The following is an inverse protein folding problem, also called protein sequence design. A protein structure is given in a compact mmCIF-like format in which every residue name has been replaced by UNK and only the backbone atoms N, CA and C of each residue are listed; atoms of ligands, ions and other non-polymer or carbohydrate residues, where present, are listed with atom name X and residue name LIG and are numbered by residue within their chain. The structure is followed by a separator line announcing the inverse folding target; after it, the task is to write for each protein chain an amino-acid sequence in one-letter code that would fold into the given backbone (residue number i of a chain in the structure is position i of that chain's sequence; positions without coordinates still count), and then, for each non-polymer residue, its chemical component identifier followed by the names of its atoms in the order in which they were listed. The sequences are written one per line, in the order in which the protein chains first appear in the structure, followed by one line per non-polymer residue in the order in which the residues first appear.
data_IF_939724098258
#
_entry.id   IF_939724098258
#
_cell.length_a   1.000
_cell.length_b   1.000
_cell.length_c   1.000
_cell.angle_alpha   90.00
_cell.angle_beta   90.00
_cell.angle_gamma   90.00
#
_symmetry.space_group_name_H-M   'P 1'
#
loop_
_entity.id
_entity.type
_entity.pdbx_description
1 polymer ?
#
# COMPACT_ATOMS: atom_id res chain seq x y z
N UNK A 1 65.80 0.68 10.08
CA UNK A 1 65.03 -0.47 10.19
C UNK A 1 63.42 0.24 10.80
N UNK A 2 62.86 0.14 9.78
CA UNK A 2 61.23 0.45 9.68
C UNK A 2 61.03 2.06 11.04
N UNK A 3 59.97 2.73 10.89
CA UNK A 3 58.78 2.99 9.56
C UNK A 3 58.21 4.33 9.64
N UNK A 4 57.85 5.08 8.48
CA UNK A 4 57.34 6.32 8.28
C UNK A 4 55.55 5.67 8.70
N UNK A 5 55.25 6.36 9.62
CA UNK A 5 53.61 6.34 9.82
C UNK A 5 52.94 7.12 9.29
N UNK A 6 52.26 6.95 8.18
CA UNK A 6 51.41 8.41 7.86
C UNK A 6 50.19 8.47 8.55
N UNK A 7 50.19 9.95 9.40
CA UNK A 7 48.87 10.10 9.73
C UNK A 7 47.77 10.60 8.71
N UNK A 8 47.22 9.02 8.34
CA UNK A 8 45.55 9.08 7.82
C UNK A 8 44.74 10.48 8.85
N UNK A 9 44.48 11.64 8.34
CA UNK A 9 43.40 12.21 8.26
C UNK A 9 42.10 11.86 8.82
N UNK A 10 41.77 11.31 10.34
CA UNK A 10 40.22 10.65 10.36
C UNK A 10 39.52 11.96 10.80
N UNK A 11 39.07 11.98 9.29
CA UNK A 11 37.80 12.89 9.34
C UNK A 11 36.88 12.19 9.95
N UNK A 12 36.20 13.26 11.00
CA UNK A 12 35.02 12.33 12.01
C UNK A 12 33.95 12.81 11.11
N UNK A 13 33.54 12.04 10.24
CA UNK A 13 31.81 11.67 9.70
C UNK A 13 30.55 12.19 11.05
N UNK A 14 29.89 13.39 10.62
CA UNK A 14 29.40 13.83 11.93
C UNK A 14 27.72 13.31 11.52
N UNK A 15 28.16 11.93 12.32
CA UNK A 15 26.60 11.36 12.74
C UNK A 15 25.73 12.11 13.25
N UNK A 16 25.77 12.80 13.75
CA UNK A 16 24.93 14.45 14.20
C UNK A 16 24.28 15.05 13.46
N UNK A 17 24.38 15.08 12.55
CA UNK A 17 24.25 16.21 11.38
C UNK A 17 22.64 15.55 10.62
N UNK A 18 22.68 13.72 10.52
CA UNK A 18 21.84 13.80 9.94
C UNK A 18 20.33 13.33 11.17
N UNK A 19 20.93 12.85 12.35
CA UNK A 19 19.53 13.15 12.89
C UNK A 19 18.84 14.62 13.18
N UNK A 20 19.92 15.42 13.80
CA UNK A 20 18.93 17.10 13.42
C UNK A 20 18.34 17.68 12.71
N UNK A 21 18.62 16.97 11.20
CA UNK A 21 18.14 17.80 10.44
C UNK A 21 16.59 17.01 9.95
N UNK A 22 16.80 15.70 10.42
CA UNK A 22 15.48 14.50 10.52
C UNK A 22 14.46 15.10 11.37
N UNK A 23 14.98 15.91 12.30
CA UNK A 23 14.07 16.49 13.43
C UNK A 23 13.17 17.74 13.32
N UNK A 24 14.16 18.69 12.44
CA UNK A 24 13.80 19.91 11.96
C UNK A 24 12.91 19.71 10.78
N UNK A 25 13.03 18.93 9.91
CA UNK A 25 12.19 18.43 8.55
C UNK A 25 10.74 17.74 9.19
N UNK A 26 10.57 16.98 10.35
CA UNK A 26 9.86 16.20 11.71
C UNK A 26 8.99 17.25 11.93
N UNK A 27 9.07 17.93 12.42
CA UNK A 27 8.72 19.07 13.57
C UNK A 27 8.04 20.60 12.69
N UNK A 28 8.63 20.67 11.35
CA UNK A 28 8.36 21.43 10.53
C UNK A 28 6.52 21.39 9.92
N UNK A 29 5.69 22.25 10.25
CA UNK A 29 4.28 21.89 9.78
C UNK A 29 4.30 22.01 8.44
N UNK A 30 5.05 22.97 7.83
CA UNK A 30 5.31 23.15 6.42
C UNK A 30 5.32 22.36 5.51
N UNK A 31 6.49 21.38 5.89
CA UNK A 31 6.80 20.28 4.80
C UNK A 31 6.03 19.30 5.03
N UNK A 32 5.20 19.26 6.20
CA UNK A 32 4.09 18.04 6.41
C UNK A 32 2.86 18.41 5.42
N UNK A 33 2.44 19.70 5.39
CA UNK A 33 1.75 20.26 4.64
C UNK A 33 2.15 20.46 2.94
N UNK A 34 3.36 20.51 2.57
CA UNK A 34 3.85 20.35 1.74
C UNK A 34 3.52 18.81 0.75
N UNK A 35 4.21 18.12 1.59
CA UNK A 35 3.96 16.12 1.54
C UNK A 35 2.41 15.44 1.41
N UNK A 36 1.17 16.60 2.16
CA UNK A 36 0.02 15.95 1.80
C UNK A 36 -0.64 16.66 0.52
N UNK A 37 -0.07 17.91 -0.09
CA UNK A 37 -0.81 18.53 -1.36
C UNK A 37 -0.12 17.50 -2.50
N UNK A 38 1.29 17.02 -2.37
CA UNK A 38 1.88 16.24 -3.16
C UNK A 38 1.14 14.92 -3.41
N UNK A 39 0.99 14.45 -2.05
CA UNK A 39 -0.05 12.89 -1.89
C UNK A 39 -1.16 13.24 -2.80
N UNK A 40 -1.71 14.28 -2.16
CA UNK A 40 -3.35 14.63 -2.87
C UNK A 40 -3.21 15.04 -4.56
N UNK A 41 -2.44 15.84 -4.91
CA UNK A 41 -1.94 15.83 -6.58
C UNK A 41 -1.88 14.78 -6.92
N UNK A 42 -1.03 13.39 -6.49
CA UNK A 42 -0.41 12.33 -7.56
C UNK A 42 -2.41 11.62 -7.05
N UNK A 43 -2.96 11.13 -5.74
CA UNK A 43 -3.83 10.65 -5.62
C UNK A 43 -5.64 10.68 -6.90
N UNK A 44 -5.21 12.04 -6.57
CA UNK A 44 -6.23 13.07 -7.87
C UNK A 44 -5.53 12.12 -9.07
N UNK A 45 -4.56 12.94 -9.53
CA UNK A 45 -4.05 12.03 -10.81
C UNK A 45 -4.44 10.86 -11.46
N UNK A 46 -4.25 10.01 -10.43
CA UNK A 46 -4.13 8.56 -10.51
C UNK A 46 -5.50 8.81 -10.80
N UNK A 47 -6.85 8.93 -9.99
CA UNK A 47 -8.26 9.39 -9.97
C UNK A 47 -8.66 9.55 -11.34
N UNK A 48 -7.99 11.06 -11.73
CA UNK A 48 -8.54 11.28 -13.32
C UNK A 48 -8.11 10.05 -14.72
N UNK A 49 -6.99 9.48 -14.08
CA UNK A 49 -6.67 9.03 -14.83
C UNK A 49 -7.56 7.51 -15.10
N UNK A 50 -7.81 6.84 -13.96
CA UNK A 50 -8.67 6.04 -14.04
C UNK A 50 -10.31 6.08 -14.00
N UNK A 51 -10.77 7.06 -13.94
CA UNK A 51 -11.93 7.76 -14.71
C UNK A 51 -12.34 8.04 -16.25
N UNK A 52 -11.12 8.44 -16.66
CA UNK A 52 -10.66 8.70 -18.36
C UNK A 52 -10.88 7.23 -18.90
N UNK A 53 -9.74 6.23 -18.22
CA UNK A 53 -9.83 4.89 -19.11
C UNK A 53 -11.71 4.66 -18.58
N UNK A 54 -12.04 4.49 -17.61
CA UNK A 54 -13.46 4.03 -17.22
C UNK A 54 -14.26 4.71 -18.52
N UNK A 55 -13.93 5.78 -19.06
CA UNK A 55 -15.17 6.59 -20.15
C UNK A 55 -14.64 6.48 -21.23
N UNK A 56 -13.34 5.80 -21.39
CA UNK A 56 -12.85 5.83 -22.76
C UNK A 56 -13.80 3.66 -22.97
N UNK A 57 -13.37 3.18 -22.18
CA UNK A 57 -13.59 1.80 -22.52
C UNK A 57 -15.27 1.65 -22.06
N UNK A 58 -16.06 2.44 -21.71
CA UNK A 58 -17.80 2.51 -21.73
C UNK A 58 -18.19 3.22 -23.18
N UNK A 59 -17.19 4.01 -23.76
CA UNK A 59 -17.47 4.89 -25.20
C UNK A 59 -17.44 3.42 -25.86
N UNK A 60 -16.17 3.42 -25.89
CA UNK A 60 -15.89 2.19 -27.38
C UNK A 60 -16.20 0.93 -27.28
N UNK A 61 -17.23 0.46 -25.93
CA UNK A 61 -18.03 -0.88 -25.86
C UNK A 61 -19.13 -0.71 -25.29
N UNK A 62 -20.02 0.02 -25.55
CA UNK A 62 -20.79 0.09 -24.84
C UNK A 62 -22.24 -1.01 -24.69
N UNK A 63 -22.15 -2.33 -25.45
CA UNK A 63 -22.82 -3.32 -25.69
C UNK A 63 -22.55 -4.54 -24.15
N UNK A 64 -20.96 -4.34 -24.11
CA UNK A 64 -20.72 -5.28 -23.03
C UNK A 64 -21.05 -4.41 -21.57
N UNK A 65 -21.53 -5.36 -20.71
CA UNK A 65 -22.23 -4.66 -19.29
C UNK A 65 -21.01 -3.91 -18.82
N UNK A 66 -21.02 -4.41 -17.22
CA UNK A 66 -19.71 -4.27 -16.22
C UNK A 66 -18.81 -5.07 -16.45
N UNK A 67 -17.67 -4.80 -17.08
CA UNK A 67 -16.58 -6.05 -17.11
C UNK A 67 -15.79 -5.86 -16.01
N UNK A 68 -14.67 -7.12 -15.18
CA UNK A 68 -13.84 -6.50 -14.45
C UNK A 68 -12.82 -5.36 -14.21
N UNK A 69 -12.53 -5.35 -15.85
CA UNK A 69 -11.58 -3.52 -16.16
C UNK A 69 -12.62 -2.74 -15.77
N UNK A 70 -13.43 -2.41 -16.17
CA UNK A 70 -14.44 -1.46 -16.42
C UNK A 70 -14.87 -1.45 -14.45
N UNK A 71 -15.11 -2.47 -13.71
CA UNK A 71 -14.88 -2.40 -11.88
C UNK A 71 -14.00 -2.01 -11.50
N UNK A 72 -12.52 -2.50 -12.09
CA UNK A 72 -11.48 -2.03 -11.70
C UNK A 72 -10.83 -0.71 -11.49
N UNK A 73 -11.36 0.07 -12.57
CA UNK A 73 -11.06 1.26 -13.06
C UNK A 73 -11.58 2.31 -12.22
N UNK A 74 -13.32 1.58 -12.26
CA UNK A 74 -14.06 2.70 -11.11
C UNK A 74 -13.71 2.82 -9.67
N UNK A 75 -13.17 1.35 -9.49
CA UNK A 75 -12.98 1.51 -7.77
C UNK A 75 -11.54 2.03 -7.43
N UNK A 76 -10.82 1.98 -8.55
CA UNK A 76 -9.56 3.10 -8.20
C UNK A 76 -9.98 4.63 -8.49
N UNK A 77 -10.78 5.06 -9.32
CA UNK A 77 -11.93 6.09 -9.35
C UNK A 77 -12.32 6.99 -7.54
N UNK A 78 -13.00 5.86 -6.95
CA UNK A 78 -13.53 6.12 -5.83
C UNK A 78 -12.34 5.50 -4.71
N UNK A 79 -11.35 4.97 -4.62
CA UNK A 79 -9.90 4.89 -3.94
C UNK A 79 -9.65 6.06 -3.44
N UNK A 80 -8.81 6.72 -4.93
CA UNK A 80 -7.92 7.26 -4.99
C UNK A 80 -8.94 8.55 -4.96
N UNK A 81 -10.04 9.10 -5.61
CA UNK A 81 -10.56 10.48 -4.84
C UNK A 81 -11.31 10.33 -3.60
N UNK A 82 -11.51 9.71 -2.89
CA UNK A 82 -11.72 9.97 -1.55
C UNK A 82 -10.37 9.83 -0.44
N UNK A 83 -9.04 9.52 -1.10
CA UNK A 83 -8.03 9.48 -0.43
C UNK A 83 -7.94 10.76 -0.78
N UNK A 84 -8.03 11.28 -1.91
CA UNK A 84 -7.44 12.84 -2.12
C UNK A 84 -8.43 13.58 -1.60
N UNK A 85 -9.53 13.59 -1.85
CA UNK A 85 -10.24 14.50 -0.72
C UNK A 85 -9.96 14.20 0.61
N UNK A 86 -9.79 13.16 0.81
CA UNK A 86 -9.21 13.14 3.10
C UNK A 86 -7.99 14.09 2.84
N UNK A 87 -7.23 13.80 1.87
CA UNK A 87 -5.66 14.55 2.11
C UNK A 87 -6.17 16.29 1.66
N UNK A 88 -6.95 16.79 1.32
CA UNK A 88 -7.76 17.60 0.79
C UNK A 88 -8.12 18.43 2.04
N UNK A 89 -9.24 17.58 2.66
CA UNK A 89 -9.91 18.18 4.05
C UNK A 89 -9.74 17.70 4.81
N UNK A 90 -7.74 17.22 5.55
CA UNK A 90 -7.05 16.88 6.27
C UNK A 90 -7.58 17.87 7.25
N UNK A 91 -7.74 19.00 7.59
CA UNK A 91 -8.06 20.00 8.45
C UNK A 91 -9.27 19.92 9.24
N UNK A 92 -10.39 19.77 8.09
CA UNK A 92 -11.55 19.13 8.24
C UNK A 92 -11.81 17.66 9.51
N UNK A 93 -11.15 17.29 9.00
CA UNK A 93 -11.27 16.00 8.87
C UNK A 93 -10.91 15.17 10.60
N UNK A 94 -9.74 16.01 10.53
CA UNK A 94 -9.14 16.33 12.21
C UNK A 94 -10.06 16.63 13.85
N UNK A 95 -10.63 17.84 12.59
CA UNK A 95 -11.80 18.48 13.74
C UNK A 95 -13.12 17.65 14.32
N UNK A 96 -13.47 16.58 13.42
CA UNK A 96 -14.38 16.15 13.42
C UNK A 96 -15.25 15.59 14.09
N UNK A 97 -15.72 15.54 14.89
CA UNK A 97 -16.70 14.88 16.48
C UNK A 97 -17.63 14.56 15.26
N UNK A 98 -18.42 13.42 15.86
CA UNK A 98 -17.60 12.26 16.84
C UNK A 98 -16.06 11.59 16.13
N UNK A 99 -15.24 11.04 17.07
CA UNK A 99 -13.65 10.59 16.63
C UNK A 99 -14.42 8.81 15.97
N UNK A 100 -15.22 8.55 15.79
CA UNK A 100 -15.64 7.61 14.97
C UNK A 100 -15.82 7.70 13.91
N UNK A 101 -16.23 8.66 13.43
CA UNK A 101 -16.22 9.28 11.61
C UNK A 101 -15.19 9.21 11.34
N UNK A 102 -14.04 9.77 11.84
CA UNK A 102 -12.19 9.97 11.75
C UNK A 102 -12.04 8.38 11.52
N UNK A 103 -12.05 7.93 12.28
CA UNK A 103 -11.52 6.17 12.48
C UNK A 103 -12.59 5.70 11.27
N UNK A 104 -13.42 5.85 10.90
CA UNK A 104 -14.41 4.77 9.66
C UNK A 104 -13.76 5.69 8.11
N UNK A 105 -13.92 7.00 8.31
CA UNK A 105 -13.43 7.43 7.16
C UNK A 105 -11.89 7.52 6.59
N UNK A 106 -11.01 7.20 7.64
CA UNK A 106 -9.55 6.79 7.35
C UNK A 106 -9.61 4.78 6.84
N UNK A 107 -10.59 4.05 7.56
CA UNK A 107 -10.41 3.14 7.32
C UNK A 107 -11.06 2.32 5.85
N UNK A 108 -11.82 2.96 5.86
CA UNK A 108 -13.25 2.94 4.24
C UNK A 108 -12.33 2.80 3.25
N UNK A 109 -11.32 4.25 3.10
CA UNK A 109 -10.75 4.05 1.46
C UNK A 109 -9.82 2.81 1.66
N UNK A 110 -8.80 1.94 2.80
CA UNK A 110 -8.27 0.62 3.11
C UNK A 110 -9.27 -0.19 2.42
N UNK A 111 -10.58 -0.33 2.88
CA UNK A 111 -11.12 -1.58 2.75
C UNK A 111 -11.32 -1.40 0.92
N UNK A 112 -12.03 -0.66 0.59
CA UNK A 112 -12.40 -0.03 -1.01
C UNK A 112 -10.69 -0.82 -1.83
N UNK A 113 -10.01 0.19 -1.42
CA UNK A 113 -8.33 -0.45 -1.62
C UNK A 113 -7.65 -1.78 -1.89
N UNK A 114 -8.34 -2.54 -0.56
CA UNK A 114 -8.51 -3.91 -0.85
C UNK A 114 -9.03 -4.58 -1.89
N UNK A 115 -10.13 -4.58 -1.70
CA UNK A 115 -11.87 -5.11 -2.32
C UNK A 115 -10.59 -4.50 -4.34
N UNK A 116 -10.15 -3.65 -4.30
CA UNK A 116 -9.53 -3.06 -5.56
C UNK A 116 -8.35 -3.69 -5.96
N UNK A 117 -7.34 -4.50 -5.39
CA UNK A 117 -6.67 -5.37 -5.60
C UNK A 117 -6.52 -6.57 -5.12
N UNK A 118 -7.67 -7.01 -4.80
CA UNK A 118 -7.95 -8.46 -4.76
C UNK A 118 -8.97 -8.80 -6.08
N UNK A 119 -9.54 -7.88 -6.69
CA UNK A 119 -10.33 -7.56 -8.22
C UNK A 119 -9.00 -8.17 -8.99
N UNK A 120 -8.07 -7.72 -9.09
CA UNK A 120 -6.59 -7.25 -9.81
C UNK A 120 -5.90 -8.85 -9.45
N UNK A 121 -6.19 -9.38 -8.15
CA UNK A 121 -5.55 -11.05 -8.61
C UNK A 121 -6.81 -11.85 -8.54
N UNK A 122 -7.77 -11.85 -8.60
CA UNK A 122 -8.66 -12.39 -9.29
C UNK A 122 -8.35 -12.13 -11.06
N UNK A 123 -8.62 -10.81 -11.64
CA UNK A 123 -7.95 -11.21 -12.63
C UNK A 123 -7.32 -11.72 -13.12
N UNK A 124 -5.88 -12.06 -12.43
CA UNK A 124 -5.08 -12.64 -12.77
C UNK A 124 -5.19 -14.21 -12.45
N UNK A 125 -5.34 -14.69 -11.53
CA UNK A 125 -6.14 -15.80 -11.33
C UNK A 125 -6.58 -16.08 -12.49
N UNK A 126 -8.11 -15.67 -12.46
CA UNK A 126 -9.10 -15.76 -13.69
C UNK A 126 -8.05 -16.21 -15.42
N UNK A 127 -6.67 -15.20 -15.83
CA UNK A 127 -5.75 -15.91 -17.41
C UNK A 127 -5.57 -16.82 -16.74
N UNK A 128 -4.47 -16.62 -15.41
CA UNK A 128 -4.14 -18.36 -15.10
C UNK A 128 -4.54 -19.87 -15.11
N UNK A 129 -5.70 -19.43 -14.85
CA UNK A 129 -6.41 -20.85 -14.73
C UNK A 129 -7.08 -20.91 -16.36
N UNK A 130 -7.43 -19.89 -16.77
CA UNK A 130 -7.93 -20.00 -18.29
C UNK A 130 -6.76 -20.49 -19.54
N UNK A 131 -5.56 -20.05 -19.08
CA UNK A 131 -4.03 -20.20 -20.09
C UNK A 131 -3.60 -22.01 -19.79
N UNK A 132 -4.11 -22.55 -18.66
CA UNK A 132 -3.93 -23.68 -18.47
C UNK A 132 -5.44 -24.71 -18.68
N UNK A 133 -6.08 -24.22 -19.01
CA UNK A 133 -7.61 -24.82 -19.48
C UNK A 133 -8.61 -25.44 -18.77
N UNK A 134 -8.31 -24.63 -17.37
CA UNK A 134 -8.70 -25.38 -16.11
C UNK A 134 -9.87 -24.21 -15.86
N UNK A 135 -10.74 -24.72 -14.76
CA UNK A 135 -12.17 -24.17 -15.32
C UNK A 135 -11.86 -22.88 -13.57
N UNK A 136 -12.62 -21.69 -14.14
CA UNK A 136 -12.53 -20.45 -12.92
C UNK A 136 -14.05 -20.41 -12.35
N UNK A 137 -14.93 -21.17 -12.04
CA UNK A 137 -16.08 -21.30 -11.95
C UNK A 137 -16.09 -21.15 -10.16
N UNK A 138 -14.94 -21.42 -9.26
CA UNK A 138 -14.65 -21.41 -7.84
C UNK A 138 -14.15 -20.20 -7.75
N UNK A 139 -13.37 -18.98 -8.61
CA UNK A 139 -12.84 -18.07 -8.16
C UNK A 139 -13.57 -16.80 -7.94
N UNK A 140 -14.51 -16.49 -8.43
CA UNK A 140 -15.14 -15.27 -8.34
C UNK A 140 -15.97 -15.52 -6.67
N UNK A 141 -16.47 -17.01 -6.81
CA UNK A 141 -16.92 -16.71 -5.24
C UNK A 141 -16.12 -16.71 -3.90
N UNK A 142 -14.79 -17.47 -4.17
CA UNK A 142 -14.09 -17.39 -3.29
C UNK A 142 -13.67 -15.31 -2.89
N UNK A 143 -13.15 -14.71 -4.63
CA UNK A 143 -13.10 -13.02 -4.13
C UNK A 143 -14.59 -12.77 -3.30
N UNK A 144 -15.14 -13.06 -3.95
CA UNK A 144 -17.22 -12.71 -3.11
C UNK A 144 -16.80 -12.97 -1.59
N UNK A 145 -16.04 -14.36 -0.92
CA UNK A 145 -16.50 -14.51 0.42
C UNK A 145 -15.41 -14.32 0.97
N UNK A 146 -13.86 -13.93 0.80
CA UNK A 146 -12.69 -13.07 1.35
C UNK A 146 -13.23 -11.65 1.80
N UNK A 147 -14.32 -11.00 0.29
CA UNK A 147 -14.74 -9.92 0.57
C UNK A 147 -15.76 -9.13 1.82
N UNK A 148 -16.35 -10.48 1.22
CA UNK A 148 -17.90 -10.05 2.43
C UNK A 148 -17.32 -10.61 3.95
N UNK A 149 -16.30 -11.11 4.05
CA UNK A 149 -15.78 -12.09 5.57
C UNK A 149 -14.95 -10.45 5.63
N UNK A 150 -13.93 -9.60 5.17
CA UNK A 150 -13.20 -8.71 5.51
C UNK A 150 -14.14 -7.73 6.06
N UNK A 151 -15.34 -7.32 4.71
CA UNK A 151 -15.75 -6.32 5.26
C UNK A 151 -17.06 -6.62 6.51
N UNK A 152 -17.33 -7.64 6.72
CA UNK A 152 -17.92 -7.93 7.89
C UNK A 152 -17.50 -7.88 9.42
N UNK A 153 -16.29 -8.56 9.07
CA UNK A 153 -15.16 -8.15 10.36
C UNK A 153 -14.76 -6.63 10.87
N UNK A 154 -14.35 -6.06 9.85
CA UNK A 154 -14.49 -4.03 10.09
C UNK A 154 -15.26 -3.74 10.33
N UNK A 155 -16.96 -4.08 9.45
CA UNK A 155 -18.20 -3.73 10.05
C UNK A 155 -18.38 -3.73 11.71
N UNK A 156 -17.89 -4.98 12.25
CA UNK A 156 -18.33 -5.16 13.30
C UNK A 156 -17.54 -4.78 14.50
N UNK A 157 -16.28 -4.38 14.39
CA UNK A 157 -15.12 -4.01 14.76
C UNK A 157 -15.86 -2.05 15.12
N UNK A 158 -16.20 -1.28 14.16
CA UNK A 158 -16.65 -0.04 13.88
C UNK A 158 -18.11 -0.34 14.72
N UNK A 159 -19.02 -1.58 14.90
CA UNK A 159 -20.08 -1.21 15.62
C UNK A 159 -19.64 -1.20 17.11
N UNK A 160 -18.68 -2.23 17.07
CA UNK A 160 -17.78 -1.92 18.69
C UNK A 160 -17.36 -0.90 19.25
N UNK A 161 -17.11 0.14 18.48
CA UNK A 161 -16.01 0.94 18.83
C UNK A 161 -16.77 2.32 18.97
N UNK A 162 -18.15 2.25 17.54
CA UNK A 162 -19.01 3.51 18.16
C UNK A 162 -19.82 3.28 19.50
N UNK A 163 -20.55 2.06 20.07
CA UNK A 163 -21.33 1.79 21.26
C UNK A 163 -20.41 1.93 22.66
N UNK A 164 -19.24 2.05 22.28
CA UNK A 164 -18.19 2.33 23.68
C UNK A 164 -16.32 1.85 22.80
N UNK A 165 -15.85 3.75 22.75
CA UNK A 165 -14.44 3.65 22.60
C UNK A 165 -13.68 2.60 23.30
N UNK A 166 -12.72 1.63 22.74
CA UNK A 166 -12.23 1.02 23.26
C UNK A 166 -10.68 0.97 22.71
N UNK A 167 -9.63 1.85 23.12
CA UNK A 167 -8.20 1.84 22.61
C UNK A 167 -7.66 0.51 22.21
N UNK A 168 -7.83 -0.39 23.17
CA UNK A 168 -7.42 -1.96 22.47
C UNK A 168 -7.84 -2.30 21.07
N UNK A 169 -9.16 -1.91 20.73
CA UNK A 169 -10.06 -2.17 19.62
C UNK A 169 -9.48 -1.72 18.15
N UNK A 170 -9.00 -0.47 18.60
CA UNK A 170 -8.45 0.53 17.55
C UNK A 170 -7.54 -0.52 17.20
N UNK A 171 -5.87 -1.02 18.24
CA UNK A 171 -4.82 -1.22 17.90
C UNK A 171 -5.30 -2.31 17.27
N UNK A 172 -6.41 -3.48 17.28
CA UNK A 172 -6.65 -4.75 16.64
C UNK A 172 -7.54 -4.33 15.16
N UNK A 173 -7.70 -3.65 15.04
CA UNK A 173 -8.46 -2.92 13.78
C UNK A 173 -7.24 -2.64 12.76
N UNK A 174 -5.99 -1.89 13.29
CA UNK A 174 -4.66 -1.35 13.06
C UNK A 174 -4.20 -2.82 12.44
N UNK A 175 -4.02 -3.77 13.03
CA UNK A 175 -3.40 -5.23 13.33
C UNK A 175 -4.35 -5.90 12.14
N UNK A 176 -5.43 -5.94 12.27
CA UNK A 176 -6.09 -6.33 11.25
C UNK A 176 -6.06 -6.02 9.81
N UNK A 177 -5.80 -5.03 9.13
CA UNK A 177 -5.53 -4.20 7.87
C UNK A 177 -4.08 -4.95 7.83
N UNK A 178 -3.14 -4.75 8.93
CA UNK A 178 -1.58 -5.15 8.43
C UNK A 178 -2.08 -6.95 7.78
N UNK A 179 -2.69 -7.51 8.50
CA UNK A 179 -2.67 -9.22 8.07
C UNK A 179 -3.66 -8.96 6.66
N UNK A 180 -4.74 -7.92 6.74
CA UNK A 180 -5.61 -7.90 5.01
C UNK A 180 -4.08 -7.50 4.26
N UNK A 181 -3.57 -6.66 4.01
CA UNK A 181 -2.35 -6.22 3.50
C UNK A 181 -1.32 -7.02 3.01
N UNK A 182 -1.07 -8.35 4.37
CA UNK A 182 0.00 -9.26 4.13
C UNK A 182 -0.50 -10.31 3.21
N UNK A 183 -2.03 -10.77 3.44
CA UNK A 183 -2.90 -11.67 2.62
C UNK A 183 -2.90 -11.11 1.38
N UNK A 184 -3.27 -9.76 0.50
CA UNK A 184 -3.14 -9.62 -0.60
C UNK A 184 -1.78 -9.53 -0.94
N UNK A 185 -0.32 -9.31 -0.49
CA UNK A 185 0.83 -9.67 -0.68
C UNK A 185 1.08 -10.40 -1.39
N UNK A 186 0.61 -11.87 -0.73
CA UNK A 186 0.82 -13.44 -0.98
C UNK A 186 -0.16 -13.49 -1.82
N UNK A 187 -1.08 -13.01 -2.41
CA UNK A 187 -2.04 -13.30 -3.44
C UNK A 187 -1.51 -12.51 -4.68
N UNK A 188 -0.77 -11.51 -4.75
CA UNK A 188 -0.35 -10.71 -5.62
C UNK A 188 1.53 -11.61 -6.13
N UNK A 189 2.31 -11.93 -5.25
CA UNK A 189 3.26 -13.09 -5.24
C UNK A 189 2.87 -14.56 -5.97
N UNK A 190 1.86 -15.01 -5.58
CA UNK A 190 1.16 -16.43 -5.87
C UNK A 190 0.41 -16.67 -7.28
N UNK A 191 -0.16 -15.95 -7.03
CA UNK A 191 -1.11 -15.65 -8.66
C UNK A 191 -0.47 -14.44 -10.26
N UNK A 192 0.34 -13.39 -9.43
CA UNK A 192 0.78 -12.50 -10.75
C UNK A 192 2.69 -13.29 -11.04
N UNK A 193 2.88 -14.04 -9.84
CA UNK A 193 4.05 -14.52 -9.97
C UNK A 193 4.00 -15.58 -10.91
N UNK A 194 3.21 -16.85 -11.09
CA UNK A 194 2.64 -17.86 -11.36
C UNK A 194 2.25 -17.38 -13.35
N UNK A 195 1.34 -16.72 -13.12
CA UNK A 195 1.14 -15.88 -14.45
C UNK A 195 2.26 -15.73 -15.42
N UNK A 196 3.56 -14.32 -14.44
CA UNK A 196 4.90 -14.41 -15.27
C UNK A 196 5.25 -15.53 -15.68
N UNK A 197 5.45 -16.37 -14.88
CA UNK A 197 6.22 -17.42 -14.80
C UNK A 197 5.62 -18.51 -16.19
N UNK A 198 4.54 -18.80 -16.18
CA UNK A 198 3.66 -19.10 -17.06
C UNK A 198 3.68 -18.83 -18.56
N UNK A 199 3.70 -17.23 -18.56
CA UNK A 199 3.86 -16.81 -20.23
C UNK A 199 5.01 -16.37 -20.41
N UNK A 200 6.28 -16.80 -19.72
CA UNK A 200 7.54 -16.46 -19.95
C UNK A 200 7.84 -18.44 -20.65
N UNK A 201 6.88 -19.18 -20.38
CA UNK A 201 7.61 -20.33 -20.64
C UNK A 201 6.74 -21.08 -22.25
N UNK A 202 5.88 -20.24 -22.92
CA UNK A 202 5.50 -19.56 -23.70
C UNK A 202 6.95 -18.99 -24.95
N UNK A 203 7.15 -19.98 -25.83
CA UNK A 203 8.27 -18.64 -26.86
C UNK A 203 7.51 -17.63 -27.57
N UNK A 204 7.59 -16.36 -26.65
CA UNK A 204 7.01 -15.48 -27.62
C UNK A 204 7.24 -14.90 -28.20
N UNK A 205 6.87 -15.46 -29.18
CA UNK A 205 6.53 -15.42 -31.01
C UNK A 205 6.95 -13.68 -31.30
N UNK A 206 6.24 -12.65 -30.92
CA UNK A 206 6.16 -11.43 -30.67
C UNK A 206 6.79 -10.39 -29.55
N UNK A 207 6.83 -9.36 -30.10
CA UNK A 207 7.70 -8.29 -29.58
C UNK A 207 6.71 -7.76 -28.61
N UNK A 208 5.08 -7.92 -29.06
CA UNK A 208 4.44 -7.07 -28.34
C UNK A 208 3.27 -7.78 -27.27
N UNK A 209 3.72 -9.34 -27.06
CA UNK A 209 3.61 -10.15 -26.20
C UNK A 209 4.19 -9.94 -25.01
N UNK A 210 5.93 -9.88 -25.71
CA UNK A 210 6.98 -9.43 -24.46
C UNK A 210 6.93 -8.42 -23.47
N UNK A 211 6.49 -7.14 -23.72
CA UNK A 211 6.16 -5.68 -23.39
C UNK A 211 5.32 -5.87 -22.45
N UNK A 212 3.67 -6.44 -22.77
CA UNK A 212 2.42 -6.99 -21.58
C UNK A 212 2.91 -7.77 -20.80
N UNK A 213 3.95 -8.66 -20.86
CA UNK A 213 4.58 -9.80 -19.76
C UNK A 213 5.11 -9.34 -18.80
N UNK A 214 6.41 -7.88 -19.01
CA UNK A 214 7.00 -7.57 -18.45
C UNK A 214 6.12 -6.19 -17.77
N UNK A 215 4.69 -5.45 -18.09
CA UNK A 215 3.90 -5.14 -17.45
C UNK A 215 3.82 -5.88 -16.65
N UNK A 216 2.92 -6.64 -16.96
CA UNK A 216 2.10 -7.88 -15.64
C UNK A 216 3.56 -8.37 -14.55
N UNK A 217 4.45 -8.43 -15.01
CA UNK A 217 5.37 -8.74 -13.59
C UNK A 217 6.32 -7.24 -12.87
N UNK A 218 6.07 -6.46 -13.64
CA UNK A 218 6.62 -4.99 -12.55
C UNK A 218 5.57 -4.82 -12.16
N UNK A 219 4.30 -4.98 -12.19
CA UNK A 219 2.79 -4.54 -11.64
C UNK A 219 2.77 -5.93 -10.45
N UNK A 220 3.29 -6.41 -10.23
CA UNK A 220 3.19 -8.00 -9.60
C UNK A 220 4.11 -7.91 -8.26
N UNK A 221 5.27 -7.16 -8.67
CA UNK A 221 6.74 -6.74 -7.89
C UNK A 221 6.17 -5.53 -7.10
N UNK A 222 5.86 -4.53 -7.70
CA UNK A 222 5.88 -2.94 -7.30
C UNK A 222 3.95 -3.00 -6.41
N UNK A 223 3.38 -4.11 -6.62
CA UNK A 223 2.38 -4.45 -5.59
C UNK A 223 2.25 -5.16 -4.59
N UNK A 224 3.25 -6.52 -4.70
CA UNK A 224 3.38 -6.85 -3.74
C UNK A 224 4.63 -5.66 -2.79
N UNK A 225 5.54 -5.68 -3.17
CA UNK A 225 6.36 -4.57 -1.82
C UNK A 225 5.76 -3.36 -1.50
N UNK A 226 4.61 -2.80 -2.06
CA UNK A 226 3.79 -1.63 -1.40
C UNK A 226 3.07 -2.53 -0.35
N UNK A 227 2.35 -3.43 -0.68
CA UNK A 227 1.08 -4.23 0.24
C UNK A 227 2.48 -4.80 1.75
N UNK A 228 3.62 -5.51 1.01
CA UNK A 228 4.42 -5.86 1.95
C UNK A 228 4.84 -4.52 2.66
N UNK A 229 5.50 -3.43 2.71
CA UNK A 229 5.73 -2.01 3.44
C UNK A 229 4.55 -1.88 3.70
N UNK A 230 3.25 -1.45 3.58
CA UNK A 230 2.15 -1.27 4.45
C UNK A 230 2.02 -1.95 5.50
N UNK A 231 2.10 -3.62 5.67
CA UNK A 231 1.63 -4.36 6.51
C UNK A 231 2.70 -4.03 7.55
N UNK A 232 3.80 -3.93 7.23
CA UNK A 232 5.27 -3.29 7.93
C UNK A 232 4.54 -2.26 8.84
N UNK A 233 4.42 -1.00 8.33
CA UNK A 233 3.83 0.23 8.79
C UNK A 233 2.93 0.08 9.30
N UNK A 234 2.06 -0.59 9.63
CA UNK A 234 0.78 -0.68 10.56
C UNK A 234 1.07 -1.47 11.15
N UNK A 235 2.35 -2.56 11.48
CA UNK A 235 2.26 -3.38 12.62
C UNK A 235 2.97 -2.13 13.61
N UNK A 236 4.04 -1.48 13.02
CA UNK A 236 4.81 -0.63 13.93
C UNK A 236 3.44 0.59 14.69
N UNK A 237 2.78 0.90 13.77
CA UNK A 237 1.86 1.98 14.40
C UNK A 237 1.01 1.44 15.25
N UNK A 238 0.81 -0.57 15.15
CA UNK A 238 0.31 -0.54 16.46
C UNK A 238 0.81 -1.02 17.83
N UNK A 239 1.79 -1.26 17.80
CA UNK A 239 2.99 -1.27 18.91
C UNK A 239 3.63 -0.24 19.41
N UNK A 240 3.99 0.63 18.88
CA UNK A 240 4.17 1.57 19.54
C UNK A 240 3.54 2.95 19.70
N UNK A 241 3.04 3.74 20.71
CA UNK A 241 2.79 4.62 20.98
C UNK A 241 3.07 5.92 21.28
N UNK A 242 4.38 6.07 20.99
CA UNK A 242 5.34 6.75 20.01
C UNK A 242 5.17 7.07 19.02
N UNK A 243 4.62 6.17 18.50
CA UNK A 243 4.74 6.22 16.70
C UNK A 243 3.04 5.94 16.62
N UNK A 244 2.18 6.65 17.58
CA UNK A 244 0.99 6.94 17.19
C UNK A 244 0.92 7.64 15.80
N UNK A 245 0.54 7.04 14.53
CA UNK A 245 0.40 7.76 13.43
C UNK A 245 -0.87 7.63 13.20
N UNK A 246 -1.43 9.29 14.32
CA UNK A 246 -2.34 9.54 13.15
C UNK A 246 -1.54 9.69 11.77
N UNK A 247 -2.40 8.82 10.83
CA UNK A 247 -1.84 8.90 9.52
C UNK A 247 -1.95 10.30 9.03
N UNK A 248 -2.45 11.41 9.44
CA UNK A 248 -2.79 12.81 8.89
C UNK A 248 -1.32 13.10 9.67
N UNK A 249 -0.54 13.23 10.37
CA UNK A 249 0.72 14.28 10.80
C UNK A 249 1.80 13.32 9.74
N UNK A 250 2.12 12.66 9.69
CA UNK A 250 4.17 12.10 9.25
C UNK A 250 3.86 11.17 8.60
N UNK A 251 3.51 10.48 7.08
CA UNK A 251 3.04 9.69 6.42
C UNK A 251 4.28 8.82 5.79
N UNK A 252 5.27 10.11 5.62
CA UNK A 252 6.52 9.49 4.68
C UNK A 252 7.76 9.38 5.37
N UNK A 253 7.79 9.95 6.99
CA UNK A 253 8.94 9.93 7.40
C UNK A 253 9.22 8.47 8.28
N UNK A 254 7.89 7.76 8.51
CA UNK A 254 8.43 6.51 9.07
C UNK A 254 8.77 5.63 8.36
N UNK A 255 8.60 5.30 7.34
CA UNK A 255 8.97 4.89 6.07
C UNK A 255 10.38 5.03 5.67
N UNK A 256 11.64 6.20 5.56
CA UNK A 256 12.42 6.68 5.72
C UNK A 256 13.32 6.74 6.45
N UNK A 257 12.87 6.54 7.81
CA UNK A 257 13.60 6.73 9.07
C UNK A 257 13.42 4.85 9.34
N UNK A 258 12.81 3.99 9.29
CA UNK A 258 12.73 2.78 9.61
C UNK A 258 13.71 1.89 8.75
N UNK A 259 13.68 2.83 7.08
CA UNK A 259 14.78 1.79 6.22
C UNK A 259 16.08 2.04 6.07
N UNK A 260 16.20 3.57 6.57
CA UNK A 260 17.64 4.26 6.93
C UNK A 260 18.31 3.29 8.07
N UNK A 261 17.60 3.39 9.59
CA UNK A 261 18.00 2.89 10.88
C UNK A 261 17.74 1.12 11.09
N UNK A 262 17.19 0.44 9.97
CA UNK A 262 17.43 -0.97 10.06
C UNK A 262 18.76 -1.56 9.29
N UNK A 263 19.60 -0.62 8.13
CA UNK A 263 21.12 -1.27 7.86
C UNK A 263 21.82 -0.94 9.18
N UNK A 264 21.73 0.12 10.27
CA UNK A 264 22.64 0.50 11.09
C UNK A 264 22.20 -0.76 12.19
N UNK A 265 21.84 -1.21 12.28
CA UNK A 265 21.45 -2.68 13.32
C UNK A 265 21.92 -3.77 13.09
N UNK A 266 22.03 -4.09 11.90
CA UNK A 266 22.50 -5.37 11.24
C UNK A 266 24.30 -4.95 10.70
N UNK A 267 25.16 -3.58 10.96
CA UNK A 267 26.05 -3.19 10.75
C UNK A 267 26.96 -3.32 12.40
N UNK A 268 26.27 -2.59 13.63
CA UNK A 268 26.41 -3.18 14.99
C UNK A 268 26.55 -4.53 15.46
N UNK A 269 25.55 -5.00 14.88
CA UNK A 269 25.89 -6.85 15.49
C UNK A 269 26.99 -7.59 14.75
N UNK A 270 27.48 -6.78 13.94
CA UNK A 270 29.10 -7.54 13.47
C UNK A 270 29.99 -6.62 13.55
N UNK A 271 30.25 -5.70 14.11
CA UNK A 271 30.52 -4.52 14.73
C UNK A 271 31.66 -5.74 16.18
N UNK A 272 30.20 -6.06 17.13
CA UNK A 272 30.13 -6.82 18.30
C UNK A 272 30.81 -8.29 18.38
N UNK A 273 30.90 -8.29 16.77
CA UNK A 273 31.29 -10.19 16.67
C UNK A 273 32.75 -10.40 16.09
N UNK A 274 33.32 -9.26 15.49
CA UNK A 274 34.52 -9.78 15.24
C UNK A 274 35.74 -9.21 16.45
#
# INVERSE_FOLDING_TARGET
MGLYGVDEAVIPYNLNGESNWWHDINDSPLWQDRIFHILTALYGLVAVIALVQLVRIQLRVPEFGWTTQKVFHFLNFLVNGVRGLVFIFRRNVQDLHPEIVRHILLDMPSLVFFTTYALLVLFWAEIYYQARAESTDGLRPIFFTINVAVYSIQIAMWLVLWWKYIPVLVIISKMFFAGVSLFAALGFLLYGGRLFLMLQRFPVESKGRQNKLQEVGYVTVICSSCFLVRCIMMCFDAFDKAADLNVLNHPVLNFIYYLVNSDTQGRKNCKNRC
#
